data_IF_446466745579
#
_entry.id   IF_446466745579
#
_cell.length_a   1.000
_cell.length_b   1.000
_cell.length_c   1.000
_cell.angle_alpha   90.00
_cell.angle_beta   90.00
_cell.angle_gamma   90.00
#
_symmetry.space_group_name_H-M   'P 1'
#
loop_
_entity.id
_entity.type
_entity.pdbx_description
1 polymer ?
#
# COMPACT_ATOMS: atom_id res chain seq x y z
N UNK A 1 -25.68 -47.65 17.18
CA UNK A 1 -24.54 -48.01 15.99
C UNK A 1 -24.95 -47.22 15.08
N UNK A 2 -24.28 -46.35 14.40
CA UNK A 2 -24.36 -45.89 13.57
C UNK A 2 -24.67 -46.18 12.35
N UNK A 3 -25.64 -46.14 11.58
CA UNK A 3 -26.06 -46.42 10.76
C UNK A 3 -24.74 -47.28 9.31
N UNK A 4 -24.90 -48.06 8.92
CA UNK A 4 -23.52 -48.60 7.83
C UNK A 4 -23.49 -47.47 6.27
N UNK A 5 -24.28 -46.41 6.40
CA UNK A 5 -24.20 -45.68 5.65
C UNK A 5 -23.11 -44.42 6.25
N UNK A 6 -23.40 -43.70 7.65
CA UNK A 6 -22.91 -43.07 8.32
C UNK A 6 -21.45 -43.53 8.40
N UNK A 7 -20.91 -44.85 8.62
CA UNK A 7 -19.50 -45.12 8.35
C UNK A 7 -19.10 -44.88 6.36
N UNK A 8 -19.57 -45.15 6.29
CA UNK A 8 -18.93 -45.19 5.03
C UNK A 8 -18.44 -43.37 4.34
N UNK A 9 -19.66 -42.61 5.21
CA UNK A 9 -19.52 -41.24 4.54
C UNK A 9 -18.04 -40.64 5.21
N UNK A 10 -18.11 -40.81 7.06
CA UNK A 10 -17.06 -40.83 7.60
C UNK A 10 -16.12 -41.28 7.08
N UNK A 11 -15.42 -42.44 6.65
CA UNK A 11 -14.35 -43.06 6.12
C UNK A 11 -13.99 -42.26 4.53
N UNK A 12 -15.22 -41.62 3.80
CA UNK A 12 -14.81 -41.30 2.60
C UNK A 12 -14.09 -39.96 3.18
N UNK A 13 -15.06 -38.83 4.12
CA UNK A 13 -14.41 -37.52 4.64
C UNK A 13 -13.01 -38.05 4.89
N UNK A 14 -12.52 -38.91 5.74
CA UNK A 14 -11.19 -38.87 6.17
C UNK A 14 -10.44 -39.08 4.66
N UNK A 15 -10.97 -40.15 4.18
CA UNK A 15 -9.76 -40.15 3.24
C UNK A 15 -9.70 -38.92 2.32
N UNK A 16 -10.90 -38.43 2.15
CA UNK A 16 -10.52 -37.16 1.33
C UNK A 16 -9.65 -36.24 2.02
N UNK A 17 -9.65 -35.87 3.45
CA UNK A 17 -9.28 -34.81 4.35
C UNK A 17 -7.35 -35.49 3.91
N UNK A 18 -7.43 -36.56 4.43
CA UNK A 18 -6.00 -37.08 4.24
C UNK A 18 -4.93 -37.34 2.62
N UNK A 19 -6.08 -37.27 1.79
CA UNK A 19 -5.27 -37.42 0.59
C UNK A 19 -5.48 -35.39 0.26
N UNK A 20 -6.07 -34.83 0.51
CA UNK A 20 -5.95 -33.49 0.52
C UNK A 20 -4.71 -32.46 1.59
N UNK A 21 -4.28 -33.50 2.37
CA UNK A 21 -3.37 -33.20 3.38
C UNK A 21 -2.18 -33.59 2.87
N UNK A 22 -2.18 -34.99 2.11
CA UNK A 22 -0.68 -35.05 1.45
C UNK A 22 -0.84 -34.26 0.16
N UNK A 23 -1.88 -34.15 -0.40
CA UNK A 23 -1.43 -33.43 -1.84
C UNK A 23 -0.64 -31.75 -1.55
N UNK A 24 -1.63 -31.32 -0.67
CA UNK A 24 -0.38 -30.09 0.11
C UNK A 24 0.82 -30.16 0.66
N UNK A 25 0.96 -30.93 1.54
CA UNK A 25 2.27 -31.03 2.05
C UNK A 25 3.58 -32.07 1.38
N UNK A 26 2.79 -32.61 -0.13
CA UNK A 26 4.04 -33.00 -1.18
C UNK A 26 3.97 -32.06 -1.95
N UNK A 27 3.43 -31.25 -2.51
CA UNK A 27 3.54 -29.92 -3.22
C UNK A 27 5.25 -29.29 -3.41
N UNK A 28 5.63 -29.83 -4.71
CA UNK A 28 7.29 -29.15 -4.71
C UNK A 28 7.27 -27.77 -4.55
N UNK A 29 5.89 -26.85 -4.99
CA UNK A 29 5.94 -25.40 -5.56
C UNK A 29 6.27 -24.63 -3.84
N UNK A 30 5.58 -25.10 -2.56
CA UNK A 30 5.94 -25.24 -1.48
C UNK A 30 7.75 -25.12 -0.97
N UNK A 31 8.24 -25.97 -1.58
CA UNK A 31 9.68 -26.13 -1.33
C UNK A 31 10.72 -25.62 -2.37
N UNK A 32 9.99 -25.10 -3.16
CA UNK A 32 10.89 -23.89 -4.36
C UNK A 32 11.22 -22.30 -4.08
N UNK A 33 10.20 -22.10 -3.29
CA UNK A 33 10.39 -21.02 -2.63
C UNK A 33 11.36 -20.92 -1.46
N UNK A 34 12.18 -19.53 -1.96
CA UNK A 34 13.65 -19.91 -1.09
C UNK A 34 12.97 -19.24 0.55
N UNK A 35 13.46 -19.92 1.39
CA UNK A 35 13.29 -19.75 2.76
C UNK A 35 13.63 -18.00 3.02
N UNK A 36 12.44 -17.64 4.02
CA UNK A 36 12.78 -16.03 4.26
C UNK A 36 14.35 -16.06 4.71
N UNK A 37 14.90 -15.26 4.14
CA UNK A 37 16.40 -14.45 4.72
C UNK A 37 16.48 -14.11 6.65
N UNK A 38 17.29 -14.73 6.91
CA UNK A 38 17.92 -14.33 8.34
C UNK A 38 16.87 -13.14 9.50
N UNK A 39 17.38 -12.15 8.39
CA UNK A 39 16.34 -10.35 8.29
C UNK A 39 15.12 -10.88 8.03
N UNK A 40 14.48 -11.02 7.58
CA UNK A 40 12.71 -11.52 7.22
C UNK A 40 11.98 -12.13 8.38
N UNK A 41 12.73 -13.32 8.64
CA UNK A 41 12.68 -14.52 9.96
C UNK A 41 12.46 -13.52 11.20
N UNK A 42 13.47 -12.37 11.43
CA UNK A 42 13.18 -11.63 12.43
C UNK A 42 12.15 -10.48 12.50
N UNK A 43 12.18 -10.09 11.44
CA UNK A 43 10.79 -9.27 10.82
C UNK A 43 9.84 -9.97 10.86
N UNK A 44 9.50 -10.74 11.05
CA UNK A 44 8.22 -12.20 11.21
C UNK A 44 7.85 -11.85 12.43
N UNK A 45 9.41 -12.14 13.49
CA UNK A 45 9.23 -12.21 14.83
C UNK A 45 8.63 -11.04 15.69
N UNK A 46 9.32 -9.99 15.28
CA UNK A 46 9.04 -8.29 15.35
C UNK A 46 6.94 -8.16 15.09
N UNK A 47 7.19 -8.49 13.76
CA UNK A 47 5.47 -8.76 13.63
C UNK A 47 4.34 -9.19 14.45
N UNK A 48 4.73 -10.43 15.21
CA UNK A 48 3.73 -11.14 16.35
C UNK A 48 4.20 -10.51 17.08
N UNK A 49 4.94 -10.18 17.84
CA UNK A 49 5.06 -9.54 18.90
C UNK A 49 4.47 -8.57 19.44
N UNK A 50 4.87 -7.29 18.20
CA UNK A 50 3.95 -6.26 18.36
C UNK A 50 2.11 -6.60 17.95
N UNK A 51 2.13 -7.58 17.48
CA UNK A 51 0.35 -7.92 17.34
C UNK A 51 -0.01 -7.16 16.07
N UNK A 52 0.68 -6.91 15.06
CA UNK A 52 0.69 -6.38 13.48
C UNK A 52 -0.27 -7.04 13.16
N UNK A 53 -0.61 -8.34 13.01
CA UNK A 53 -1.74 -9.43 12.70
C UNK A 53 -3.08 -8.88 13.24
N UNK A 54 -3.22 -8.52 14.54
CA UNK A 54 -4.78 -7.96 15.01
C UNK A 54 -5.54 -7.02 14.18
N UNK A 55 -4.94 -5.94 13.64
CA UNK A 55 -5.49 -4.91 12.92
C UNK A 55 -4.92 -5.26 11.45
N UNK A 56 -3.80 -5.77 10.97
CA UNK A 56 -3.71 -5.55 9.30
C UNK A 56 -3.65 -7.16 8.92
N UNK A 57 -3.69 -7.16 7.50
CA UNK A 57 -3.82 -8.73 6.86
C UNK A 57 -2.55 -9.14 6.12
N UNK A 58 -2.16 -10.45 6.04
CA UNK A 58 -1.16 -10.94 5.40
C UNK A 58 -1.86 -12.03 4.28
N UNK A 59 -2.59 -12.35 2.80
CA UNK A 59 -2.88 -12.89 2.10
C UNK A 59 -4.85 -12.74 2.30
N UNK A 60 -4.72 -11.49 2.81
CA UNK A 60 -6.27 -11.05 3.78
C UNK A 60 -6.70 -12.09 4.61
N UNK A 61 -5.67 -12.82 5.64
CA UNK A 61 -5.70 -12.97 6.89
C UNK A 61 -5.52 -12.57 8.11
N UNK A 62 -6.13 -11.72 8.65
CA UNK A 62 -5.84 -10.77 10.21
C UNK A 62 -6.78 -10.13 10.72
N UNK A 63 -6.35 -9.05 10.90
CA UNK A 63 -7.36 -8.07 11.30
C UNK A 63 -7.76 -6.98 10.52
N UNK A 64 -9.15 -6.32 10.37
CA UNK A 64 -9.51 -5.67 9.24
C UNK A 64 -9.49 -4.34 9.39
N UNK A 65 -8.97 -3.92 10.70
CA UNK A 65 -8.82 -2.42 11.18
C UNK A 65 -7.78 -1.38 9.94
N UNK A 66 -6.63 -2.21 9.99
CA UNK A 66 -5.67 -1.68 8.75
C UNK A 66 -5.39 -1.92 7.72
N UNK A 67 -4.96 -1.94 6.41
CA UNK A 67 -5.04 -2.35 5.17
C UNK A 67 -4.30 -3.85 5.09
N UNK A 68 -4.50 -4.85 4.41
CA UNK A 68 -3.43 -5.57 4.02
C UNK A 68 -2.47 -5.18 3.37
N UNK A 69 -1.25 -6.47 4.09
CA UNK A 69 0.19 -5.68 4.00
C UNK A 69 0.95 -6.26 2.93
N UNK A 70 0.32 -7.43 2.44
CA UNK A 70 0.65 -8.28 1.76
C UNK A 70 2.00 -7.65 0.39
N UNK A 71 1.36 -6.98 -0.20
CA UNK A 71 1.92 -6.08 -1.01
C UNK A 71 2.43 -4.71 -0.92
N UNK A 72 1.65 -3.96 0.29
CA UNK A 72 1.80 -2.92 0.56
C UNK A 72 2.95 -2.15 0.34
N UNK A 73 4.28 -3.32 0.60
CA UNK A 73 5.46 -1.94 0.94
C UNK A 73 5.93 -1.66 -0.43
N UNK A 74 5.59 -2.63 -1.81
CA UNK A 74 6.05 -2.30 -2.71
C UNK A 74 5.86 -0.55 -3.09
N UNK A 75 5.00 -0.21 -3.08
CA UNK A 75 4.27 1.58 -3.20
C UNK A 75 4.64 2.29 -1.90
N UNK A 76 5.53 2.00 -0.87
CA UNK A 76 5.89 2.82 -0.07
C UNK A 76 7.60 3.12 -0.06
N UNK A 77 7.98 4.55 -0.03
CA UNK A 77 9.22 4.87 0.23
C UNK A 77 9.94 4.86 1.59
N UNK A 78 11.33 3.99 1.82
CA UNK A 78 11.77 3.77 3.00
C UNK A 78 11.57 4.63 3.91
N UNK A 79 11.59 5.90 3.53
CA UNK A 79 11.14 7.07 4.74
C UNK A 79 9.65 6.99 5.65
N UNK A 80 8.85 6.80 4.38
CA UNK A 80 7.97 6.17 5.06
C UNK A 80 7.23 5.34 6.09
N UNK A 81 8.25 4.09 5.34
CA UNK A 81 7.85 2.85 6.36
C UNK A 81 8.44 2.75 7.92
N UNK A 82 9.95 3.73 7.78
CA UNK A 82 10.41 4.14 8.93
C UNK A 82 9.57 5.60 10.06
N UNK A 83 8.73 6.00 9.72
CA UNK A 83 8.07 7.22 9.62
C UNK A 83 6.44 6.29 10.47
N UNK A 84 6.00 5.97 9.42
CA UNK A 84 4.64 4.69 9.95
C UNK A 84 5.17 3.74 11.39
N UNK A 85 6.15 3.12 11.00
CA UNK A 85 6.78 2.22 12.43
C UNK A 85 7.13 2.99 13.97
N UNK A 86 7.64 3.99 13.53
CA UNK A 86 8.10 5.27 14.80
C UNK A 86 7.22 6.20 15.28
N UNK A 87 6.23 6.37 14.30
CA UNK A 87 5.17 7.57 14.62
C UNK A 87 3.86 7.42 14.64
N UNK A 88 3.82 5.99 13.59
CA UNK A 88 2.43 5.44 13.82
C UNK A 88 1.42 6.24 12.90
N UNK A 89 0.49 6.13 12.63
CA UNK A 89 -1.37 6.43 11.55
C UNK A 89 -2.21 6.56 12.10
N UNK A 90 -2.49 7.88 12.64
CA UNK A 90 -4.20 7.12 12.97
C UNK A 90 -4.63 7.01 13.97
N UNK A 91 -5.28 5.53 13.69
CA UNK A 91 -5.60 4.24 14.76
C UNK A 91 -4.37 3.32 15.05
N UNK A 92 -3.14 3.03 14.30
CA UNK A 92 -2.26 2.44 13.96
C UNK A 92 -0.98 3.25 15.42
N UNK A 93 -0.88 2.64 16.04
CA UNK A 93 -0.19 3.42 18.00
C UNK A 93 1.45 3.29 17.11
N UNK A 94 2.41 3.88 17.99
CA UNK A 94 3.69 4.42 17.25
C UNK A 94 4.22 2.85 18.19
N UNK A 95 4.82 2.48 17.46
CA UNK A 95 5.82 1.26 18.12
C UNK A 95 7.46 1.70 18.58
N UNK A 96 7.77 2.61 18.01
CA UNK A 96 9.35 3.25 18.14
C UNK A 96 10.15 2.05 18.58
N UNK A 97 9.85 1.20 16.93
CA UNK A 97 11.36 0.25 16.82
C UNK A 97 12.35 1.22 16.49
N UNK A 98 13.67 0.01 16.61
CA UNK A 98 15.08 0.34 16.29
C UNK A 98 15.42 0.48 14.98
N UNK A 99 16.04 0.91 14.26
CA UNK A 99 16.85 1.01 13.04
C UNK A 99 17.00 -0.36 12.42
N UNK A 100 17.46 -1.73 13.07
CA UNK A 100 17.38 -2.79 12.67
C UNK A 100 16.37 -3.71 12.71
N UNK A 101 15.08 -3.12 13.87
CA UNK A 101 13.91 -3.96 13.52
C UNK A 101 13.09 -3.48 13.05
N UNK A 102 13.13 -2.05 12.35
CA UNK A 102 12.32 -1.45 11.38
C UNK A 102 12.72 -1.78 9.67
N UNK A 103 13.95 -2.33 9.72
CA UNK A 103 14.72 -3.16 8.14
C UNK A 103 14.45 -4.31 8.40
N UNK A 104 14.52 -5.06 9.67
CA UNK A 104 13.95 -6.37 9.76
C UNK A 104 12.29 -6.33 9.09
N UNK A 105 11.52 -5.86 9.64
CA UNK A 105 10.06 -5.88 9.27
C UNK A 105 9.93 -5.46 7.90
N UNK A 106 10.56 -4.51 7.45
CA UNK A 106 10.61 -4.11 6.28
C UNK A 106 10.96 -4.98 5.38
N UNK A 107 11.87 -6.02 5.20
CA UNK A 107 12.44 -6.93 4.43
C UNK A 107 11.46 -8.34 4.54
N UNK A 108 11.05 -8.46 5.30
CA UNK A 108 9.81 -9.58 6.11
C UNK A 108 8.80 -9.02 4.88
N UNK A 109 8.02 -7.86 4.83
CA UNK A 109 7.15 -7.43 3.82
C UNK A 109 7.91 -7.35 2.57
N UNK A 110 9.01 -7.26 2.17
CA UNK A 110 9.38 -7.39 0.72
C UNK A 110 9.12 -9.14 0.57
N UNK A 111 9.98 -9.56 1.19
CA UNK A 111 9.96 -11.01 0.66
C UNK A 111 8.58 -11.39 0.69
N UNK A 112 7.66 -11.27 1.85
CA UNK A 112 6.10 -11.66 1.89
C UNK A 112 5.52 -11.06 0.37
N UNK A 113 6.05 -10.67 -0.22
CA UNK A 113 5.32 -9.47 -1.54
C UNK A 113 5.97 -10.49 -3.12
N UNK A 114 7.19 -10.64 -2.77
CA UNK A 114 7.60 -11.46 -3.67
C UNK A 114 6.86 -13.28 -3.50
N UNK A 115 6.21 -13.18 -2.50
CA UNK A 115 5.34 -15.09 -2.51
C UNK A 115 3.64 -15.48 -2.67
N UNK A 116 3.31 -13.98 -2.99
CA UNK A 116 2.36 -14.14 -3.88
C UNK A 116 1.19 -12.59 -3.39
N UNK A 117 0.19 -12.90 -3.90
CA UNK A 117 -0.76 -11.46 -3.97
C UNK A 117 -1.69 -11.46 -2.98
N UNK A 118 -1.83 -10.21 -2.37
CA UNK A 118 -3.25 -9.89 -1.01
C UNK A 118 -4.58 -10.09 -1.95
N UNK A 119 -5.42 -10.09 -1.33
CA UNK A 119 -6.68 -10.49 -2.17
C UNK A 119 -7.12 -9.28 -2.60
N UNK A 120 -7.86 -10.15 -3.82
CA UNK A 120 -8.35 -9.17 -4.60
C UNK A 120 -9.03 -7.75 -4.31
N UNK A 121 -8.85 -6.39 -4.79
CA UNK A 121 -9.54 -5.67 -3.88
C UNK A 121 -10.58 -5.14 -5.41
N UNK A 122 -11.94 -4.83 -4.60
CA UNK A 122 -12.84 -4.81 -5.83
C UNK A 122 -12.14 -3.42 -6.70
N UNK A 123 -13.04 -3.82 -8.10
CA UNK A 123 -12.11 -2.86 -8.76
C UNK A 123 -10.84 -2.62 -9.59
N UNK A 124 -10.36 -2.91 -10.57
CA UNK A 124 -8.93 -2.48 -11.29
C UNK A 124 -8.78 -1.29 -10.76
N UNK A 125 -7.93 -1.57 -9.57
CA UNK A 125 -7.37 -0.37 -9.35
C UNK A 125 -6.01 -0.13 -9.81
N UNK A 126 -6.37 0.69 -10.66
CA UNK A 126 -5.31 1.29 -11.46
C UNK A 126 -4.31 2.18 -10.46
N UNK A 127 -3.02 1.87 -9.89
CA UNK A 127 -2.30 2.50 -8.96
C UNK A 127 -2.38 3.67 -8.84
N UNK A 128 -2.98 4.48 -8.21
CA UNK A 128 -2.86 6.06 -7.87
C UNK A 128 -1.61 7.03 -8.43
N UNK A 129 -0.53 6.46 -8.05
CA UNK A 129 0.39 6.85 -8.92
C UNK A 129 0.71 6.66 -10.44
N UNK A 130 0.03 5.61 -10.91
CA UNK A 130 0.15 4.81 -12.23
C UNK A 130 -1.28 6.29 -13.04
N UNK A 131 -2.52 6.47 -12.40
CA UNK A 131 -3.42 7.10 -12.87
C UNK A 131 -2.84 8.81 -12.59
N UNK A 132 -1.93 9.22 -11.70
CA UNK A 132 -1.48 10.44 -11.89
C UNK A 132 -0.33 10.51 -13.12
N UNK A 133 0.17 9.84 -13.22
CA UNK A 133 0.94 9.53 -14.65
C UNK A 133 0.00 9.50 -16.35
N UNK A 134 -1.04 9.19 -16.40
CA UNK A 134 -2.16 9.59 -17.45
C UNK A 134 -2.54 10.41 -17.27
N UNK A 135 -3.12 11.28 -16.23
CA UNK A 135 -3.73 12.45 -16.29
C UNK A 135 -2.69 13.53 -16.64
N UNK A 136 -1.05 13.02 -16.48
CA UNK A 136 0.19 14.37 -16.85
C UNK A 136 0.12 14.18 -18.08
N UNK A 137 0.10 12.76 -18.41
CA UNK A 137 0.61 12.51 -19.93
C UNK A 137 -0.57 13.14 -20.87
N UNK A 138 -1.91 13.23 -20.54
CA UNK A 138 -2.76 13.69 -21.33
C UNK A 138 -3.10 15.17 -21.03
N UNK A 139 -2.78 15.87 -19.94
CA UNK A 139 -2.32 17.33 -19.75
C UNK A 139 -0.97 17.61 -20.44
N UNK A 140 -0.30 16.89 -20.96
CA UNK A 140 1.16 17.24 -21.88
C UNK A 140 0.53 17.07 -23.13
N UNK A 141 -0.26 16.28 -23.64
CA UNK A 141 -0.95 15.97 -24.63
C UNK A 141 -1.56 17.19 -25.49
N UNK A 142 -2.40 17.61 -24.18
CA UNK A 142 -3.54 18.77 -24.65
C UNK A 142 -2.78 20.03 -24.47
N UNK A 143 -2.18 20.44 -23.51
CA UNK A 143 -2.16 22.09 -23.10
C UNK A 143 -0.31 22.12 -23.71
N UNK A 144 0.46 21.29 -23.79
CA UNK A 144 1.70 21.10 -24.19
C UNK A 144 2.42 20.73 -23.14
N UNK A 145 3.87 20.99 -23.14
CA UNK A 145 4.90 20.65 -22.08
C UNK A 145 4.66 20.86 -20.90
N UNK A 146 5.02 20.58 -19.90
CA UNK A 146 4.81 20.96 -18.36
C UNK A 146 6.31 21.93 -18.45
N UNK A 147 6.02 23.41 -17.57
CA UNK A 147 6.80 24.43 -16.89
C UNK A 147 8.13 23.41 -16.33
N UNK A 148 9.41 23.92 -16.45
CA UNK A 148 10.48 23.01 -16.04
C UNK A 148 10.22 22.91 -14.15
N UNK A 149 9.80 24.41 -13.68
CA UNK A 149 9.36 23.91 -12.18
C UNK A 149 8.11 22.59 -12.00
N UNK A 150 7.03 23.05 -12.62
CA UNK A 150 6.13 22.10 -12.67
C UNK A 150 6.85 20.29 -12.89
N UNK A 151 7.08 20.18 -13.76
CA UNK A 151 7.61 19.30 -14.34
C UNK A 151 8.64 18.53 -13.45
N UNK A 152 10.01 19.01 -12.66
CA UNK A 152 10.58 19.08 -11.31
C UNK A 152 9.78 18.40 -10.12
N UNK A 153 8.66 19.40 -9.76
CA UNK A 153 7.62 18.70 -8.85
C UNK A 153 7.19 17.40 -9.08
N UNK A 154 6.54 17.31 -10.24
CA UNK A 154 5.90 16.02 -10.57
C UNK A 154 6.98 14.44 -10.68
N UNK A 155 8.16 15.05 -10.72
CA UNK A 155 9.27 14.00 -10.59
C UNK A 155 9.90 13.58 -8.78
N UNK A 156 9.93 14.62 -8.21
CA UNK A 156 10.07 14.71 -6.57
C UNK A 156 8.67 14.33 -6.16
N UNK A 157 7.29 14.34 -6.45
CA UNK A 157 5.95 13.76 -6.44
C UNK A 157 6.28 12.29 -6.54
N UNK A 158 6.74 11.69 -7.62
CA UNK A 158 7.01 10.10 -7.89
C UNK A 158 7.91 9.75 -7.39
N UNK A 159 9.28 10.42 -7.08
CA UNK A 159 10.28 9.74 -6.21
C UNK A 159 9.80 9.67 -4.65
N UNK A 160 9.05 10.40 -3.94
CA UNK A 160 8.93 10.15 -2.79
C UNK A 160 7.46 9.81 -2.29
N UNK A 161 7.06 9.18 -2.88
CA UNK A 161 5.79 8.45 -3.38
C UNK A 161 4.63 9.07 -2.26
N UNK A 162 4.38 10.16 -2.61
CA UNK A 162 3.83 11.10 -2.14
C UNK A 162 1.94 10.55 -2.22
N UNK A 163 1.70 10.35 -3.42
CA UNK A 163 0.14 9.76 -3.81
C UNK A 163 0.02 8.45 -3.38
N UNK A 164 1.41 7.81 -2.35
CA UNK A 164 0.75 6.69 -1.97
C UNK A 164 -0.02 6.90 -0.31
N UNK A 165 -0.24 8.29 -0.01
CA UNK A 165 -1.16 8.39 0.45
C UNK A 165 -1.93 9.22 0.45
N UNK A 166 -1.45 10.46 -0.08
CA UNK A 166 -2.27 11.83 -0.80
C UNK A 166 -3.03 11.80 -2.10
N UNK A 167 -3.89 11.20 -1.81
CA UNK A 167 -4.91 11.03 -3.07
C UNK A 167 -5.76 12.44 -3.00
N UNK A 168 -5.42 12.59 -5.16
CA UNK A 168 -7.16 13.13 -5.08
C UNK A 168 -7.98 13.14 -4.90
N UNK A 169 -8.69 12.81 -3.81
CA UNK A 169 -9.83 12.14 -3.77
C UNK A 169 -9.90 12.23 -1.53
N UNK A 170 -10.89 12.93 -1.14
CA UNK A 170 -11.07 13.27 -0.01
C UNK A 170 -11.72 12.02 0.76
N UNK A 171 -11.89 10.65 0.22
CA UNK A 171 -11.76 9.51 0.32
C UNK A 171 -10.50 8.19 0.65
N UNK A 172 -9.77 9.00 0.71
CA UNK A 172 -8.59 8.46 1.01
C UNK A 172 -8.34 7.46 2.25
N UNK A 173 -8.16 6.01 1.64
CA UNK A 173 -7.81 5.23 3.01
C UNK A 173 -6.70 5.92 4.18
N UNK A 174 -5.81 6.40 3.98
CA UNK A 174 -4.74 7.32 4.54
C UNK A 174 -5.19 8.12 5.05
N UNK A 175 -6.38 9.08 5.17
CA UNK A 175 -6.86 10.20 5.43
C UNK A 175 -5.73 11.23 5.65
N UNK A 176 -5.16 11.42 4.60
CA UNK A 176 -3.70 12.53 4.09
C UNK A 176 -4.60 13.54 3.37
N UNK A 177 -4.26 14.87 3.64
CA UNK A 177 -4.79 15.81 2.73
C UNK A 177 -4.60 15.78 1.41
N UNK A 178 -5.82 16.40 0.72
CA UNK A 178 -6.01 15.93 -0.60
C UNK A 178 -5.03 17.14 -1.40
N UNK A 179 -3.90 16.31 -1.79
CA UNK A 179 -3.20 17.53 -2.69
C UNK A 179 -3.77 18.64 -3.45
N UNK A 180 -4.69 18.15 -4.62
CA UNK A 180 -5.27 19.05 -5.41
C UNK A 180 -6.12 19.96 -5.08
N UNK A 181 -6.09 20.69 -3.89
CA UNK A 181 -6.09 21.62 -2.68
C UNK A 181 -5.40 22.46 -1.84
N UNK A 182 -4.30 22.10 -1.90
CA UNK A 182 -3.09 22.63 -0.65
C UNK A 182 -2.63 23.34 -0.87
N UNK A 183 -2.44 23.65 -2.09
CA UNK A 183 -1.68 24.70 -2.80
C UNK A 183 -2.32 26.03 -2.01
N UNK A 184 -3.61 26.71 -2.30
CA UNK A 184 -3.94 27.63 -1.45
C UNK A 184 -4.30 27.95 -0.12
N UNK A 185 -4.52 26.09 0.49
CA UNK A 185 -5.31 25.98 2.11
C UNK A 185 -3.77 26.04 2.57
N UNK A 186 -2.43 26.14 2.09
CA UNK A 186 -1.34 26.10 3.15
C UNK A 186 -0.68 26.98 2.61
N UNK A 187 -0.13 28.26 4.00
CA UNK A 187 0.88 29.03 4.01
C UNK A 187 2.42 28.84 3.36
N UNK A 188 2.56 29.13 2.58
CA UNK A 188 4.33 29.13 1.85
C UNK A 188 4.99 28.29 2.78
N UNK A 189 5.20 29.30 4.28
CA UNK A 189 5.82 29.07 5.26
C UNK A 189 5.75 27.91 6.08
N UNK A 190 4.47 27.60 5.77
CA UNK A 190 4.16 26.21 6.79
C UNK A 190 4.66 25.14 5.57
N UNK A 191 4.52 25.29 4.22
CA UNK A 191 4.60 23.96 3.50
C UNK A 191 5.81 23.68 3.70
N UNK A 192 6.85 24.53 3.29
CA UNK A 192 8.35 24.42 3.15
C UNK A 192 8.78 23.92 4.64
N UNK A 193 8.41 24.16 5.64
CA UNK A 193 8.60 23.78 6.91
C UNK A 193 8.18 21.86 7.02
N UNK A 194 7.00 21.47 6.31
CA UNK A 194 6.23 20.86 6.07
C UNK A 194 7.19 19.38 5.60
N UNK A 195 7.32 20.18 4.10
CA UNK A 195 8.55 19.18 3.40
C UNK A 195 9.79 19.12 3.92
N UNK A 196 10.50 19.97 4.51
CA UNK A 196 11.52 19.43 5.35
C UNK A 196 11.65 18.84 5.92
N UNK A 197 10.81 19.22 7.46
CA UNK A 197 10.78 18.44 8.49
C UNK A 197 9.61 17.40 9.16
N UNK A 198 8.67 17.40 8.01
CA UNK A 198 7.44 16.12 8.26
C UNK A 198 6.60 16.96 8.96
N UNK A 199 5.97 16.24 9.84
CA UNK A 199 4.84 16.75 10.84
C UNK A 199 5.13 16.08 12.17
N UNK A 200 5.33 16.29 13.17
CA UNK A 200 6.00 15.54 14.51
C UNK A 200 4.32 14.85 14.97
N UNK A 201 4.70 13.60 14.92
CA UNK A 201 3.18 12.59 15.77
C UNK A 201 2.42 12.54 14.93
N UNK A 202 2.89 12.55 13.53
CA UNK A 202 1.88 12.17 12.15
C UNK A 202 2.94 11.32 11.49
N UNK A 203 2.16 10.53 10.75
CA UNK A 203 2.50 9.61 9.94
C UNK A 203 3.78 10.53 8.43
N UNK A 204 3.43 11.66 8.19
CA UNK A 204 4.17 12.82 7.44
C UNK A 204 5.38 12.43 7.18
N UNK A 205 6.35 11.59 6.92
CA UNK A 205 8.07 11.78 6.85
C UNK A 205 8.51 13.23 7.16
N UNK A 206 9.98 13.22 7.49
CA UNK A 206 10.36 14.07 6.85
C UNK A 206 11.19 13.66 5.97
N UNK A 207 11.01 14.74 4.92
CA UNK A 207 11.48 14.53 3.38
C UNK A 207 12.87 15.18 3.10
N UNK A 208 13.41 16.03 3.52
CA UNK A 208 14.85 16.69 3.35
C UNK A 208 14.82 17.26 1.93
N UNK A 209 13.93 17.48 2.08
CA UNK A 209 13.76 18.39 0.46
C UNK A 209 14.60 19.79 0.75
N UNK A 210 15.39 19.96 -0.62
CA UNK A 210 16.04 21.60 -0.63
C UNK A 210 15.07 22.58 -1.04
N UNK A 211 15.71 23.84 -0.42
CA UNK A 211 14.28 25.23 -0.96
C UNK A 211 13.86 25.40 -2.50
N UNK A 212 14.50 25.05 -3.52
CA UNK A 212 14.44 25.11 -4.90
C UNK A 212 13.77 23.47 -4.85
N UNK A 213 13.65 22.38 -4.50
CA UNK A 213 12.85 21.39 -4.33
C UNK A 213 11.35 21.33 -4.06
N UNK A 214 11.34 22.28 -2.98
CA UNK A 214 10.22 22.74 -2.26
C UNK A 214 9.22 23.43 -3.34
N UNK A 215 9.95 24.35 -3.34
CA UNK A 215 9.12 25.55 -5.03
C UNK A 215 8.79 24.84 -6.01
N UNK A 216 9.53 23.86 -6.30
CA UNK A 216 9.21 22.92 -7.75
C UNK A 216 7.54 22.09 -7.14
N UNK A 217 7.86 20.87 -5.76
CA UNK A 217 6.57 21.01 -5.52
C UNK A 217 5.39 21.60 -5.23
N UNK A 218 5.85 22.68 -4.80
CA UNK A 218 4.46 23.40 -4.50
C UNK A 218 4.25 24.23 -6.00
N UNK A 219 4.89 24.21 -6.81
CA UNK A 219 4.18 24.84 -8.63
C UNK A 219 3.95 23.74 -8.99
N UNK A 220 3.76 21.91 -8.41
CA UNK A 220 3.43 20.98 -9.47
C UNK A 220 2.04 20.59 -7.97
N UNK A 221 1.83 21.53 -6.69
CA UNK A 221 0.75 21.41 -6.28
C UNK A 221 -0.32 22.91 -6.82
N UNK A 222 0.22 23.77 -7.72
CA UNK A 222 -0.69 25.07 -7.55
C UNK A 222 -1.29 24.26 -9.37
N UNK A 223 -0.54 23.60 -10.15
CA UNK A 223 -0.69 22.94 -11.17
C UNK A 223 -1.68 22.12 -10.98
N UNK A 224 -1.83 21.09 -10.09
CA UNK A 224 -3.06 20.37 -9.63
C UNK A 224 -3.87 20.49 -9.38
N UNK A 225 -3.79 21.90 -8.48
CA UNK A 225 -4.90 22.40 -8.02
C UNK A 225 -5.88 23.34 -8.90
N UNK A 226 -5.61 23.47 -10.36
CA UNK A 226 -6.17 24.58 -11.62
C UNK A 226 -6.71 23.17 -11.88
N UNK A 227 -6.61 22.17 -11.90
CA UNK A 227 -6.88 20.92 -12.69
C UNK A 227 -7.36 20.03 -11.37
N UNK A 228 -7.57 20.34 -10.28
CA UNK A 228 -8.41 19.70 -9.23
C UNK A 228 -9.42 18.88 -9.16
N UNK A 229 -10.28 19.14 -9.77
CA UNK A 229 -11.85 19.00 -10.36
C UNK A 229 -11.87 17.61 -10.97
N UNK A 230 -10.88 17.31 -12.30
CA UNK A 230 -11.03 16.81 -13.50
C UNK A 230 -10.11 16.08 -12.82
N UNK A 231 -9.54 15.86 -11.74
CA UNK A 231 -8.26 14.90 -11.29
C UNK A 231 -9.08 14.76 -10.26
N UNK A 232 -9.89 15.08 -9.24
CA UNK A 232 -10.85 14.34 -8.11
C UNK A 232 -11.77 13.46 -9.20
N UNK A 233 -12.50 14.05 -10.32
CA UNK A 233 -13.59 13.40 -10.62
C UNK A 233 -12.72 12.01 -11.45
N UNK A 234 -11.53 11.94 -11.89
CA UNK A 234 -11.17 10.39 -12.36
C UNK A 234 -10.59 9.74 -11.39
N UNK A 235 -10.35 10.48 -10.25
CA UNK A 235 -9.98 9.44 -8.93
C UNK A 235 -10.88 9.23 -8.49
N UNK A 236 -12.31 9.59 -8.61
CA UNK A 236 -13.47 8.78 -7.73
C UNK A 236 -13.88 7.65 -8.63
N UNK A 237 -13.75 7.69 -9.77
CA UNK A 237 -13.60 6.45 -10.12
C UNK A 237 -13.33 4.68 -9.84
N UNK A 238 -12.14 5.02 -8.61
CA UNK A 238 -11.36 4.27 -8.62
C UNK A 238 -11.71 3.35 -7.54
N UNK A 239 -12.63 3.70 -6.67
CA UNK A 239 -13.55 2.94 -5.82
C UNK A 239 -14.69 2.72 -6.42
N UNK A 240 -15.99 2.61 -7.39
CA UNK A 240 -16.88 2.58 -7.63
C UNK A 240 -17.56 1.59 -8.99
N UNK A 241 -16.40 1.03 -10.22
CA UNK A 241 -16.95 0.70 -11.39
C UNK A 241 -16.62 -0.39 -12.05
N UNK A 242 -15.90 -1.52 -10.60
CA UNK A 242 -15.48 -3.02 -11.14
C UNK A 242 -16.78 -3.57 -11.03
N UNK A 243 -17.18 -4.43 -12.79
CA UNK A 243 -18.31 -5.36 -12.15
C UNK A 243 -17.24 -6.69 -12.01
N UNK A 244 -17.74 -7.55 -10.89
CA UNK A 244 -17.00 -8.51 -10.51
C UNK A 244 -17.66 -9.40 -11.35
N UNK A 245 -16.54 -10.03 -11.89
CA UNK A 245 -16.78 -11.15 -12.87
C UNK A 245 -16.57 -12.29 -12.09
N UNK A 246 -16.86 -13.09 -11.00
CA UNK A 246 -16.50 -13.89 -10.26
C UNK A 246 -15.91 -15.40 -10.97
N UNK A 247 -16.09 -15.24 -12.24
CA UNK A 247 -15.68 -16.14 -13.06
C UNK A 247 -14.12 -15.94 -13.53
N UNK A 248 -13.90 -14.56 -13.50
CA UNK A 248 -12.42 -14.19 -13.71
C UNK A 248 -11.16 -13.93 -12.66
N UNK A 249 -11.78 -14.12 -11.46
CA UNK A 249 -11.37 -14.29 -10.10
C UNK A 249 -10.36 -15.71 -10.37
N UNK A 250 -9.02 -15.80 -9.75
CA UNK A 250 -8.38 -17.10 -10.25
C UNK A 250 -8.74 -17.80 -8.87
N UNK A 251 -9.73 -18.04 -8.41
CA UNK A 251 -10.16 -18.05 -6.84
C UNK A 251 -9.45 -19.22 -6.47
N UNK A 252 -8.27 -20.09 -7.50
CA UNK A 252 -7.48 -20.82 -6.94
C UNK A 252 -5.98 -20.76 -6.41
N UNK A 253 -6.17 -18.77 -6.10
CA UNK A 253 -4.88 -18.06 -5.82
C UNK A 253 -4.95 -18.04 -4.85
N UNK A 254 -6.14 -17.99 -4.05
CA UNK A 254 -6.62 -17.67 -2.63
C UNK A 254 -7.19 -18.64 -1.87
N UNK A 255 -5.89 -19.21 -1.30
CA UNK A 255 -6.16 -20.73 -0.48
C UNK A 255 -6.87 -20.13 0.94
#
# INVERSE_FOLDING_TARGET
MGTPARKRLMLALVGAFVLQTWLVYSDPTGRSTPPLSILAVEGRGIWHSHNCQACHQIYGFGGFLGPDLTNAVLGLSQARLDSILTEGSQQMPAFHLEQGEREAVTQYLRELAETGVSQPKRGENLPPAELLENFVALAVELDGPLASGVARGYAIVGEQGCIGCHLPNPRSLHRAPDLTTMHSRVEQARLLTVLDEGIPGKAMPRLRLSTSDCEAVRAFLAWMEERGEAMRRDFASIGSEGQIILSALPWFEYP
#
